data_IF_168432366247
#
_entry.id   IF_168432366247
#
_cell.length_a   1.000
_cell.length_b   1.000
_cell.length_c   1.000
_cell.angle_alpha   90.00
_cell.angle_beta   90.00
_cell.angle_gamma   90.00
#
_symmetry.space_group_name_H-M   'P 1'
#
loop_
_entity.id
_entity.type
_entity.pdbx_description
1 polymer ?
2 non-polymer ?
3 non-polymer ?
4 water ?
#
# COMPACT_ATOMS: atom_id res chain seq x y z
N UNK A 5 -3.97 -2.67 24.67
CA UNK A 5 -4.74 -3.90 24.59
C UNK A 5 -4.85 -4.43 23.18
N UNK A 6 -4.81 -5.76 23.04
CA UNK A 6 -4.90 -6.42 21.75
C UNK A 6 -6.21 -7.20 21.73
N UNK A 7 -7.15 -6.73 20.91
CA UNK A 7 -8.47 -7.32 20.78
C UNK A 7 -8.57 -8.10 19.48
N UNK A 8 -9.56 -8.98 19.41
CA UNK A 8 -9.85 -9.77 18.21
C UNK A 8 -11.27 -9.47 17.74
N UNK A 9 -11.41 -9.14 16.46
CA UNK A 9 -12.70 -8.89 15.83
C UNK A 9 -12.93 -9.91 14.71
N UNK A 10 -14.16 -10.41 14.63
CA UNK A 10 -14.58 -11.23 13.48
C UNK A 10 -15.38 -10.32 12.56
N UNK A 11 -14.72 -9.81 11.54
CA UNK A 11 -15.30 -8.80 10.67
C UNK A 11 -15.99 -9.42 9.47
N UNK A 12 -16.83 -8.62 8.82
CA UNK A 12 -17.51 -9.01 7.59
C UNK A 12 -16.88 -8.28 6.42
N UNK A 13 -16.67 -9.00 5.32
CA UNK A 13 -16.04 -8.43 4.14
C UNK A 13 -17.06 -7.54 3.42
N UNK A 14 -16.81 -6.24 3.39
CA UNK A 14 -17.66 -5.33 2.64
C UNK A 14 -17.40 -5.45 1.14
N UNK A 15 -16.14 -5.34 0.74
CA UNK A 15 -15.76 -5.47 -0.65
C UNK A 15 -14.32 -5.98 -0.73
N UNK A 16 -13.96 -6.47 -1.90
CA UNK A 16 -12.62 -6.98 -2.14
C UNK A 16 -12.25 -6.74 -3.60
N UNK A 17 -12.42 -5.50 -4.05
CA UNK A 17 -12.26 -5.17 -5.46
C UNK A 17 -10.79 -4.88 -5.78
N UNK A 18 -10.45 -5.10 -7.06
CA UNK A 18 -9.11 -4.79 -7.53
C UNK A 18 -8.92 -3.29 -7.66
N UNK A 19 -7.90 -2.76 -6.97
CA UNK A 19 -7.46 -1.40 -7.23
C UNK A 19 -6.33 -1.34 -8.24
N UNK A 20 -5.67 -2.48 -8.48
CA UNK A 20 -4.65 -2.60 -9.51
C UNK A 20 -4.72 -4.03 -10.05
N UNK A 21 -3.78 -4.37 -10.93
CA UNK A 21 -3.77 -5.69 -11.52
C UNK A 21 -3.54 -6.77 -10.46
N UNK A 22 -2.67 -6.48 -9.49
CA UNK A 22 -2.29 -7.47 -8.48
C UNK A 22 -2.52 -6.96 -7.06
N UNK A 23 -3.43 -6.01 -6.88
CA UNK A 23 -3.72 -5.44 -5.57
C UNK A 23 -5.24 -5.37 -5.40
N UNK A 24 -5.73 -5.88 -4.27
CA UNK A 24 -7.13 -5.82 -3.92
C UNK A 24 -7.32 -4.98 -2.66
N UNK A 25 -8.43 -4.24 -2.62
CA UNK A 25 -8.79 -3.44 -1.45
C UNK A 25 -9.77 -4.24 -0.60
N UNK A 26 -9.29 -4.75 0.54
CA UNK A 26 -10.12 -5.52 1.45
C UNK A 26 -10.77 -4.56 2.43
N UNK A 27 -12.06 -4.30 2.24
CA UNK A 27 -12.83 -3.46 3.15
C UNK A 27 -13.55 -4.35 4.16
N UNK A 28 -13.20 -4.21 5.43
CA UNK A 28 -13.77 -5.01 6.50
C UNK A 28 -14.62 -4.14 7.42
N UNK A 29 -15.78 -4.65 7.81
CA UNK A 29 -16.70 -3.94 8.69
C UNK A 29 -16.47 -4.38 10.13
N UNK A 30 -16.17 -3.42 11.00
CA UNK A 30 -15.98 -3.72 12.41
C UNK A 30 -17.32 -4.00 13.06
N UNK A 31 -17.47 -5.10 13.81
CA UNK A 31 -18.77 -5.43 14.38
C UNK A 31 -19.18 -4.42 15.45
N UNK A 32 -20.50 -4.29 15.62
CA UNK A 32 -21.11 -3.51 16.70
C UNK A 32 -20.73 -2.04 16.63
N UNK A 33 -20.48 -1.53 15.42
CA UNK A 33 -20.20 -0.12 15.23
C UNK A 33 -18.92 0.37 15.89
N UNK A 34 -18.13 -0.56 16.43
CA UNK A 34 -16.89 -0.20 17.10
C UNK A 34 -15.88 0.32 16.08
N UNK A 35 -14.80 0.89 16.59
CA UNK A 35 -13.70 1.36 15.78
C UNK A 35 -12.39 0.86 16.37
N UNK A 36 -11.47 0.44 15.50
CA UNK A 36 -10.15 0.01 15.94
C UNK A 36 -9.35 1.27 16.29
N UNK A 37 -8.98 1.48 17.58
CA UNK A 37 -8.23 2.69 17.97
C UNK A 37 -6.76 2.60 17.61
N UNK A 38 -6.47 2.74 16.32
CA UNK A 38 -5.12 2.54 15.81
C UNK A 38 -4.45 3.88 15.51
N UNK A 39 -3.20 3.80 15.07
CA UNK A 39 -2.41 4.96 14.68
C UNK A 39 -2.09 4.85 13.19
N UNK A 40 -1.87 5.99 12.56
CA UNK A 40 -1.49 5.99 11.16
C UNK A 40 -0.17 5.23 10.98
N UNK A 41 -0.07 4.51 9.87
CA UNK A 41 1.06 3.63 9.63
C UNK A 41 1.02 2.33 10.39
N UNK A 42 0.11 2.17 11.33
CA UNK A 42 -0.03 0.93 12.06
C UNK A 42 -0.58 -0.18 11.19
N UNK A 43 -0.72 -1.36 11.79
CA UNK A 43 -1.15 -2.54 11.06
C UNK A 43 -1.97 -3.43 11.99
N UNK A 44 -2.69 -4.37 11.38
CA UNK A 44 -3.39 -5.41 12.12
C UNK A 44 -2.92 -6.75 11.58
N UNK A 45 -3.43 -7.84 12.14
CA UNK A 45 -3.07 -9.18 11.70
C UNK A 45 -4.33 -9.96 11.34
N UNK A 46 -4.25 -10.71 10.25
CA UNK A 46 -5.35 -11.54 9.76
C UNK A 46 -4.95 -13.00 9.93
N UNK A 47 -5.79 -13.77 10.60
CA UNK A 47 -5.60 -15.21 10.73
C UNK A 47 -6.55 -15.95 9.81
N UNK A 48 -6.14 -17.12 9.37
CA UNK A 48 -6.90 -17.93 8.43
C UNK A 48 -6.80 -19.39 8.82
N UNK A 49 -7.88 -20.15 8.72
CA UNK A 49 -7.85 -21.57 9.07
C UNK A 49 -7.29 -22.40 7.92
N UNK A 50 -7.23 -23.72 8.14
CA UNK A 50 -6.85 -24.63 7.08
C UNK A 50 -7.87 -24.55 5.95
N UNK A 51 -7.38 -24.37 4.72
CA UNK A 51 -8.25 -24.11 3.59
C UNK A 51 -7.61 -24.60 2.31
N UNK A 52 -8.33 -24.45 1.20
CA UNK A 52 -7.85 -24.83 -0.12
C UNK A 52 -8.52 -23.90 -1.13
N UNK A 53 -7.79 -22.88 -1.57
CA UNK A 53 -8.32 -21.89 -2.49
C UNK A 53 -7.76 -22.16 -3.88
N UNK A 54 -8.56 -21.84 -4.89
CA UNK A 54 -8.16 -21.96 -6.28
C UNK A 54 -8.21 -20.57 -6.91
N UNK A 55 -7.14 -20.21 -7.64
CA UNK A 55 -7.09 -18.90 -8.28
C UNK A 55 -8.20 -18.72 -9.30
N UNK A 56 -8.74 -19.80 -9.86
CA UNK A 56 -9.86 -19.69 -10.80
C UNK A 56 -11.12 -19.17 -10.12
N UNK A 57 -11.17 -19.18 -8.80
CA UNK A 57 -12.32 -18.66 -8.06
C UNK A 57 -12.19 -17.19 -7.72
N UNK A 58 -11.06 -16.57 -8.05
CA UNK A 58 -10.88 -15.14 -7.77
C UNK A 58 -11.76 -14.31 -8.69
N UNK A 59 -12.28 -13.22 -8.15
CA UNK A 59 -13.07 -12.26 -8.94
C UNK A 59 -12.14 -11.17 -9.42
N UNK A 60 -11.65 -11.30 -10.65
CA UNK A 60 -10.76 -10.34 -11.27
C UNK A 60 -11.50 -9.68 -12.42
N UNK A 61 -11.70 -8.36 -12.39
CA UNK A 61 -12.37 -7.70 -13.52
C UNK A 61 -11.55 -7.84 -14.79
N UNK A 62 -12.24 -7.82 -15.94
CA UNK A 62 -11.55 -7.94 -17.21
C UNK A 62 -10.61 -6.77 -17.47
N UNK A 63 -10.82 -5.64 -16.78
CA UNK A 63 -9.90 -4.52 -16.88
C UNK A 63 -8.50 -4.92 -16.41
N UNK A 64 -8.41 -5.81 -15.43
CA UNK A 64 -7.13 -6.27 -14.91
C UNK A 64 -6.80 -7.71 -15.29
N UNK A 65 -7.73 -8.44 -15.91
CA UNK A 65 -7.51 -9.85 -16.20
C UNK A 65 -6.43 -10.07 -17.26
N UNK A 66 -6.09 -9.05 -18.03
CA UNK A 66 -5.13 -9.16 -19.11
C UNK A 66 -3.87 -9.94 -18.80
N UNK A 67 -3.08 -9.46 -17.84
CA UNK A 67 -1.84 -10.15 -17.48
C UNK A 67 -2.10 -11.46 -16.74
N UNK A 68 -3.30 -11.64 -16.19
CA UNK A 68 -3.62 -12.91 -15.53
C UNK A 68 -3.73 -14.04 -16.54
N UNK A 69 -4.32 -13.77 -17.70
CA UNK A 69 -4.43 -14.79 -18.74
C UNK A 69 -3.10 -15.00 -19.46
N UNK A 70 -2.34 -13.92 -19.66
CA UNK A 70 -1.08 -14.04 -20.38
C UNK A 70 -0.08 -14.90 -19.63
N UNK A 71 -0.08 -14.85 -18.31
CA UNK A 71 0.81 -15.66 -17.49
C UNK A 71 0.15 -16.92 -16.94
N UNK A 72 -1.10 -17.18 -17.32
CA UNK A 72 -1.84 -18.36 -16.87
C UNK A 72 -1.89 -18.41 -15.34
N UNK A 73 -2.20 -17.26 -14.74
CA UNK A 73 -2.17 -17.16 -13.28
C UNK A 73 -3.36 -17.85 -12.61
N UNK A 74 -4.46 -18.05 -13.33
CA UNK A 74 -5.60 -18.76 -12.76
C UNK A 74 -5.35 -20.25 -12.58
N UNK A 75 -4.20 -20.76 -13.03
CA UNK A 75 -3.85 -22.15 -12.82
C UNK A 75 -3.48 -22.44 -11.37
N UNK A 76 -3.13 -21.41 -10.61
CA UNK A 76 -2.57 -21.61 -9.28
C UNK A 76 -3.63 -22.10 -8.29
N UNK A 77 -3.20 -22.93 -7.36
CA UNK A 77 -3.99 -23.35 -6.21
C UNK A 77 -3.12 -23.20 -4.96
N UNK A 78 -3.78 -23.18 -3.81
CA UNK A 78 -3.05 -23.00 -2.55
C UNK A 78 -3.81 -23.73 -1.45
N UNK A 79 -3.19 -24.78 -0.91
CA UNK A 79 -3.72 -25.49 0.24
C UNK A 79 -2.88 -25.15 1.47
N UNK A 80 -3.56 -24.99 2.60
CA UNK A 80 -2.93 -24.66 3.86
C UNK A 80 -3.46 -25.63 4.91
N UNK A 81 -2.55 -26.22 5.69
CA UNK A 81 -2.90 -27.29 6.62
C UNK A 81 -3.14 -26.80 8.04
N UNK A 82 -2.38 -25.81 8.50
CA UNK A 82 -2.53 -25.26 9.84
C UNK A 82 -2.90 -23.80 9.77
N UNK A 83 -3.54 -23.26 10.81
CA UNK A 83 -3.86 -21.83 10.83
C UNK A 83 -2.60 -20.98 10.68
N UNK A 84 -2.68 -19.99 9.79
CA UNK A 84 -1.60 -19.07 9.51
C UNK A 84 -2.05 -17.66 9.87
N UNK A 85 -1.10 -16.72 9.82
CA UNK A 85 -1.38 -15.35 10.23
C UNK A 85 -0.31 -14.41 9.68
N UNK A 86 -0.72 -13.28 9.13
CA UNK A 86 0.18 -12.28 8.59
C UNK A 86 -0.27 -10.90 9.04
N UNK A 87 0.56 -9.90 8.77
CA UNK A 87 0.27 -8.51 9.10
C UNK A 87 -0.05 -7.73 7.82
N UNK A 88 -0.95 -6.76 7.95
CA UNK A 88 -1.34 -5.91 6.83
C UNK A 88 -1.62 -4.50 7.33
N UNK A 89 -1.17 -3.51 6.57
CA UNK A 89 -1.24 -2.12 6.99
C UNK A 89 -2.60 -1.52 6.67
N UNK A 90 -3.08 -0.68 7.58
CA UNK A 90 -4.35 0.01 7.35
C UNK A 90 -4.18 1.08 6.28
N UNK A 91 -5.05 1.03 5.27
CA UNK A 91 -5.06 2.09 4.26
C UNK A 91 -5.81 3.32 4.74
N UNK A 92 -6.75 3.15 5.66
CA UNK A 92 -7.53 4.25 6.20
C UNK A 92 -6.83 4.86 7.41
N UNK A 93 -7.12 6.12 7.68
CA UNK A 93 -6.54 6.84 8.80
C UNK A 93 -7.50 6.80 10.00
N UNK A 94 -6.98 7.03 11.22
CA UNK A 94 -7.78 6.73 12.43
C UNK A 94 -9.22 7.21 12.43
N UNK A 95 -9.50 8.41 11.95
CA UNK A 95 -10.85 8.96 12.03
C UNK A 95 -11.76 8.50 10.90
N UNK A 96 -11.37 7.49 10.14
CA UNK A 96 -12.26 6.80 9.20
C UNK A 96 -12.79 5.58 9.95
N UNK A 97 -13.87 5.78 10.69
CA UNK A 97 -14.32 4.82 11.69
C UNK A 97 -15.08 3.67 11.07
N UNK A 98 -15.21 2.59 11.86
CA UNK A 98 -16.07 1.48 11.53
C UNK A 98 -15.51 0.48 10.53
N UNK A 99 -14.48 0.85 9.76
CA UNK A 99 -13.96 -0.02 8.72
C UNK A 99 -12.45 -0.14 8.85
N UNK A 100 -11.94 -1.31 8.50
CA UNK A 100 -10.52 -1.54 8.28
C UNK A 100 -10.30 -1.71 6.79
N UNK A 101 -9.47 -0.85 6.21
CA UNK A 101 -9.22 -0.84 4.78
C UNK A 101 -7.78 -1.29 4.53
N UNK A 102 -7.62 -2.31 3.69
CA UNK A 102 -6.32 -2.93 3.46
C UNK A 102 -6.01 -2.98 1.98
N UNK A 103 -4.72 -2.87 1.64
CA UNK A 103 -4.22 -3.06 0.29
C UNK A 103 -3.34 -4.30 0.30
N UNK A 104 -3.84 -5.38 -0.30
CA UNK A 104 -3.21 -6.68 -0.23
C UNK A 104 -2.67 -7.03 -1.62
N UNK A 105 -1.35 -7.04 -1.74
CA UNK A 105 -0.70 -7.53 -2.95
C UNK A 105 -0.77 -9.06 -2.98
N UNK A 106 -1.25 -9.62 -4.08
CA UNK A 106 -1.32 -11.08 -4.19
C UNK A 106 0.09 -11.62 -4.36
N UNK A 107 0.52 -12.44 -3.40
CA UNK A 107 1.89 -12.96 -3.39
C UNK A 107 1.96 -14.21 -4.28
N UNK A 108 1.84 -13.97 -5.58
CA UNK A 108 2.02 -15.04 -6.55
C UNK A 108 3.45 -15.56 -6.47
N UNK A 109 3.69 -16.78 -6.96
CA UNK A 109 5.06 -17.27 -7.08
C UNK A 109 5.93 -16.28 -7.84
N UNK A 110 7.17 -16.06 -7.41
CA UNK A 110 8.00 -15.06 -8.06
C UNK A 110 8.18 -15.38 -9.53
N UNK A 111 8.31 -14.35 -10.38
CA UNK A 111 8.50 -14.62 -11.81
C UNK A 111 9.79 -15.37 -12.11
N UNK A 112 10.80 -15.24 -11.26
CA UNK A 112 12.05 -15.97 -11.41
C UNK A 112 12.01 -17.36 -10.79
N UNK A 113 10.88 -17.75 -10.20
CA UNK A 113 10.69 -19.08 -9.63
C UNK A 113 9.20 -19.37 -9.59
N UNK A 114 8.56 -19.59 -10.75
CA UNK A 114 7.10 -19.53 -10.82
C UNK A 114 6.38 -20.80 -10.38
N UNK A 115 7.09 -21.87 -10.01
CA UNK A 115 6.45 -23.13 -9.66
C UNK A 115 6.53 -23.45 -8.17
N UNK A 116 6.85 -22.45 -7.35
CA UNK A 116 6.83 -22.61 -5.90
C UNK A 116 5.39 -22.43 -5.43
N UNK A 117 5.03 -22.83 -4.22
CA UNK A 117 3.67 -22.59 -3.72
C UNK A 117 3.35 -21.10 -3.70
N UNK A 118 2.12 -20.73 -4.04
CA UNK A 118 1.74 -19.31 -3.98
C UNK A 118 1.70 -18.82 -2.54
N UNK A 119 1.65 -17.50 -2.41
CA UNK A 119 1.53 -16.87 -1.11
C UNK A 119 0.32 -17.38 -0.35
N UNK A 120 0.54 -17.89 0.86
CA UNK A 120 -0.53 -18.57 1.58
C UNK A 120 -1.64 -17.61 1.97
N UNK A 121 -1.32 -16.55 2.71
CA UNK A 121 -2.36 -15.68 3.25
C UNK A 121 -2.96 -14.79 2.16
N UNK A 122 -2.12 -14.27 1.26
CA UNK A 122 -2.62 -13.36 0.23
C UNK A 122 -3.57 -14.07 -0.72
N UNK A 123 -3.31 -15.34 -1.02
CA UNK A 123 -4.24 -16.10 -1.85
C UNK A 123 -5.55 -16.36 -1.10
N UNK A 124 -5.50 -16.52 0.21
CA UNK A 124 -6.72 -16.67 0.99
C UNK A 124 -7.51 -15.37 1.01
N UNK A 125 -6.83 -14.24 1.15
CA UNK A 125 -7.50 -12.94 1.16
C UNK A 125 -8.16 -12.68 -0.19
N UNK A 126 -7.45 -13.00 -1.28
CA UNK A 126 -8.00 -12.78 -2.61
C UNK A 126 -9.16 -13.72 -2.94
N UNK A 127 -9.37 -14.77 -2.15
CA UNK A 127 -10.53 -15.62 -2.30
C UNK A 127 -11.74 -15.12 -1.52
N UNK A 128 -11.54 -14.19 -0.59
CA UNK A 128 -12.66 -13.65 0.19
C UNK A 128 -13.56 -12.82 -0.69
N UNK A 129 -14.87 -12.91 -0.44
CA UNK A 129 -15.87 -12.17 -1.18
C UNK A 129 -16.75 -11.41 -0.21
N UNK A 130 -17.58 -10.52 -0.76
CA UNK A 130 -18.48 -9.71 0.06
C UNK A 130 -19.42 -10.59 0.86
N UNK A 131 -19.42 -10.43 2.18
CA UNK A 131 -20.22 -11.23 3.08
C UNK A 131 -19.43 -12.26 3.85
N UNK A 132 -18.22 -12.59 3.43
CA UNK A 132 -17.40 -13.55 4.14
C UNK A 132 -16.96 -12.99 5.49
N UNK A 133 -16.57 -13.89 6.38
CA UNK A 133 -16.06 -13.54 7.69
C UNK A 133 -14.54 -13.51 7.67
N UNK A 134 -13.97 -12.49 8.30
CA UNK A 134 -12.51 -12.32 8.35
C UNK A 134 -12.13 -11.91 9.77
N UNK A 135 -11.35 -12.76 10.44
CA UNK A 135 -10.94 -12.51 11.82
C UNK A 135 -9.64 -11.72 11.82
N UNK A 136 -9.66 -10.54 12.43
CA UNK A 136 -8.48 -9.70 12.55
C UNK A 136 -8.19 -9.45 14.02
N UNK A 137 -6.96 -9.06 14.30
CA UNK A 137 -6.51 -8.78 15.66
C UNK A 137 -5.56 -7.60 15.64
N UNK A 138 -5.45 -6.93 16.78
CA UNK A 138 -4.59 -5.77 16.92
C UNK A 138 -5.22 -4.69 17.78
N UNK A 139 -4.89 -3.42 17.49
CA UNK A 139 -3.96 -3.04 16.43
C UNK A 139 -2.50 -3.05 16.91
N UNK A 140 -1.57 -3.10 15.97
CA UNK A 140 -0.15 -3.01 16.25
C UNK A 140 0.46 -1.89 15.43
N UNK A 141 1.55 -1.31 15.94
CA UNK A 141 2.21 -0.24 15.22
C UNK A 141 3.71 -0.17 15.44
N UNK A 142 4.44 0.21 14.40
CA UNK A 142 5.90 0.35 14.48
C UNK A 142 6.37 1.48 13.58
N UNK A 143 5.51 1.91 12.67
CA UNK A 143 5.84 2.89 11.64
C UNK A 143 5.01 4.15 11.89
N UNK A 144 5.58 5.12 12.60
CA UNK A 144 4.91 6.35 12.93
C UNK A 144 5.68 7.55 12.38
N UNK A 145 5.00 8.69 12.34
CA UNK A 145 5.58 9.92 11.84
C UNK A 145 6.24 10.70 12.98
N UNK A 146 7.32 11.41 12.64
CA UNK A 146 8.01 12.24 13.62
C UNK A 146 7.20 13.50 13.90
N UNK A 147 7.18 13.89 15.17
CA UNK A 147 6.44 15.09 15.61
C UNK A 147 7.39 16.28 15.58
N UNK A 148 7.62 16.78 14.36
CA UNK A 148 8.49 17.94 14.15
C UNK A 148 7.77 18.91 13.22
N UNK A 149 8.53 19.84 12.66
CA UNK A 149 8.04 20.77 11.65
C UNK A 149 8.78 20.63 10.33
N UNK A 150 9.54 19.56 10.16
CA UNK A 150 10.35 19.38 8.96
C UNK A 150 9.50 18.92 7.78
N UNK A 151 10.05 19.09 6.59
CA UNK A 151 9.36 18.69 5.37
C UNK A 151 9.26 17.17 5.30
N UNK A 152 8.08 16.68 4.91
CA UNK A 152 7.81 15.25 4.80
C UNK A 152 7.74 14.87 3.32
N UNK A 153 8.47 13.82 2.96
CA UNK A 153 8.48 13.30 1.59
C UNK A 153 8.04 11.84 1.65
N UNK A 154 6.89 11.55 1.06
CA UNK A 154 6.34 10.20 1.05
C UNK A 154 6.60 9.54 -0.30
N UNK A 155 7.16 8.34 -0.26
CA UNK A 155 7.41 7.54 -1.46
C UNK A 155 6.66 6.23 -1.30
N UNK A 156 5.87 5.86 -2.31
CA UNK A 156 5.06 4.66 -2.24
C UNK A 156 5.22 3.82 -3.49
N UNK A 157 4.91 2.53 -3.33
CA UNK A 157 4.97 1.59 -4.44
C UNK A 157 4.17 0.34 -4.16
N UNK A 158 3.32 -0.05 -5.10
CA UNK A 158 2.55 -1.28 -4.93
C UNK A 158 1.59 -1.18 -3.78
N UNK A 159 1.54 -2.23 -2.96
CA UNK A 159 0.68 -2.25 -1.79
C UNK A 159 1.13 -1.27 -0.72
N UNK A 160 2.31 -0.66 -0.86
CA UNK A 160 2.75 0.35 0.09
C UNK A 160 1.91 1.60 0.08
N UNK A 161 0.92 1.69 -0.81
CA UNK A 161 0.00 2.82 -0.80
C UNK A 161 -0.76 2.90 0.51
N UNK A 162 -1.06 1.75 1.13
CA UNK A 162 -1.92 1.75 2.31
C UNK A 162 -1.34 2.54 3.49
N UNK A 163 -0.10 2.27 3.95
CA UNK A 163 0.41 3.10 5.06
C UNK A 163 0.71 4.53 4.65
N UNK A 164 1.06 4.76 3.39
CA UNK A 164 1.26 6.14 2.92
C UNK A 164 -0.04 6.92 2.99
N UNK A 165 -1.13 6.35 2.47
CA UNK A 165 -2.43 7.03 2.51
C UNK A 165 -2.88 7.25 3.95
N UNK A 166 -2.62 6.28 4.83
CA UNK A 166 -3.02 6.42 6.23
C UNK A 166 -2.27 7.57 6.90
N UNK A 167 -0.98 7.71 6.60
CA UNK A 167 -0.20 8.79 7.19
C UNK A 167 -0.59 10.15 6.63
N UNK A 168 -0.79 10.23 5.31
CA UNK A 168 -1.08 11.52 4.68
C UNK A 168 -2.43 12.05 5.14
N UNK A 169 -3.45 11.18 5.17
CA UNK A 169 -4.77 11.61 5.63
C UNK A 169 -4.73 11.97 7.11
N UNK A 170 -3.95 11.24 7.91
CA UNK A 170 -3.90 11.51 9.35
C UNK A 170 -3.25 12.86 9.63
N UNK A 171 -2.21 13.23 8.87
CA UNK A 171 -1.54 14.50 9.09
C UNK A 171 -2.42 15.68 8.69
N UNK A 172 -3.21 15.51 7.63
CA UNK A 172 -3.91 16.65 7.04
C UNK A 172 -5.29 16.90 7.64
N UNK A 173 -6.06 15.84 7.94
CA UNK A 173 -7.43 16.02 8.43
C UNK A 173 -7.55 15.83 9.93
N UNK A 174 -6.90 14.85 10.53
CA UNK A 174 -6.91 14.74 11.99
C UNK A 174 -5.97 15.74 12.63
N UNK A 175 -4.68 15.68 12.26
CA UNK A 175 -3.70 16.59 12.84
C UNK A 175 -3.79 18.00 12.29
N UNK A 176 -4.42 18.20 11.13
CA UNK A 176 -4.53 19.52 10.52
C UNK A 176 -3.16 20.16 10.32
N UNK A 177 -2.18 19.35 9.94
CA UNK A 177 -0.81 19.83 9.84
C UNK A 177 -0.63 20.78 8.66
N UNK A 178 0.20 21.80 8.86
CA UNK A 178 0.59 22.72 7.80
C UNK A 178 2.02 22.49 7.33
N UNK A 179 2.63 21.38 7.71
CA UNK A 179 3.97 21.05 7.24
C UNK A 179 3.97 20.76 5.75
N UNK A 180 5.09 21.05 5.09
CA UNK A 180 5.22 20.79 3.67
C UNK A 180 5.27 19.29 3.43
N UNK A 181 4.34 18.79 2.62
CA UNK A 181 4.21 17.36 2.36
C UNK A 181 4.15 17.11 0.86
N UNK A 182 4.60 15.93 0.46
CA UNK A 182 4.57 15.54 -0.95
C UNK A 182 4.62 14.02 -1.04
N UNK A 183 3.76 13.46 -1.88
CA UNK A 183 3.68 12.02 -2.11
C UNK A 183 4.21 11.69 -3.49
N UNK A 184 5.01 10.62 -3.58
CA UNK A 184 5.62 10.19 -4.83
C UNK A 184 5.35 8.70 -4.99
N UNK A 185 4.34 8.35 -5.78
CA UNK A 185 3.93 6.96 -5.97
C UNK A 185 4.41 6.46 -7.32
N UNK A 186 4.96 5.26 -7.32
CA UNK A 186 5.46 4.62 -8.53
C UNK A 186 4.60 3.42 -8.90
N UNK A 187 4.13 3.40 -10.14
CA UNK A 187 3.32 2.33 -10.67
C UNK A 187 3.82 1.94 -12.05
N UNK A 188 3.43 0.75 -12.50
CA UNK A 188 3.83 0.27 -13.81
C UNK A 188 3.11 1.03 -14.92
N UNK A 189 1.78 0.95 -14.95
CA UNK A 189 1.00 1.68 -15.95
C UNK A 189 -0.14 2.45 -15.29
N UNK A 190 -1.02 3.03 -16.11
CA UNK A 190 -2.07 3.89 -15.57
C UNK A 190 -3.13 3.07 -14.84
N UNK A 191 -3.44 1.87 -15.34
CA UNK A 191 -4.44 1.03 -14.70
C UNK A 191 -4.00 0.52 -13.33
N UNK A 192 -2.74 0.71 -12.96
CA UNK A 192 -2.25 0.34 -11.64
C UNK A 192 -2.38 1.46 -10.63
N UNK A 193 -2.90 2.61 -11.02
CA UNK A 193 -3.08 3.75 -10.14
C UNK A 193 -4.44 3.69 -9.46
N UNK A 194 -4.46 3.99 -8.16
CA UNK A 194 -5.71 4.04 -7.41
C UNK A 194 -5.58 5.09 -6.33
N UNK A 195 -6.72 5.40 -5.69
CA UNK A 195 -6.84 6.49 -4.73
C UNK A 195 -6.46 7.84 -5.35
N UNK A 196 -6.65 7.95 -6.67
CA UNK A 196 -6.26 9.17 -7.38
C UNK A 196 -7.15 10.33 -6.97
N UNK A 197 -8.47 10.11 -6.94
CA UNK A 197 -9.38 11.17 -6.53
C UNK A 197 -9.22 11.51 -5.07
N UNK A 198 -8.83 10.54 -4.23
CA UNK A 198 -8.58 10.83 -2.82
C UNK A 198 -7.43 11.82 -2.66
N UNK A 199 -6.31 11.56 -3.31
CA UNK A 199 -5.14 12.42 -3.17
C UNK A 199 -5.27 13.70 -3.97
N UNK A 200 -6.01 13.70 -5.09
CA UNK A 200 -6.28 14.93 -5.80
C UNK A 200 -7.12 15.88 -4.96
N UNK A 201 -8.06 15.33 -4.18
CA UNK A 201 -8.86 16.16 -3.30
C UNK A 201 -8.04 16.79 -2.18
N UNK A 202 -7.15 16.01 -1.57
CA UNK A 202 -6.30 16.56 -0.52
C UNK A 202 -5.33 17.60 -1.06
N UNK A 203 -4.80 17.36 -2.26
CA UNK A 203 -3.89 18.34 -2.85
C UNK A 203 -4.59 19.63 -3.21
N UNK A 204 -5.90 19.57 -3.46
CA UNK A 204 -6.67 20.78 -3.75
C UNK A 204 -7.20 21.45 -2.49
N UNK A 205 -7.44 20.68 -1.43
CA UNK A 205 -7.90 21.23 -0.16
C UNK A 205 -6.77 21.72 0.73
N UNK A 206 -5.52 21.52 0.32
CA UNK A 206 -4.36 21.90 1.13
C UNK A 206 -3.27 22.42 0.21
N UNK A 207 -2.80 23.65 0.46
CA UNK A 207 -1.71 24.20 -0.34
C UNK A 207 -0.38 23.52 -0.01
N UNK A 208 -0.21 23.07 1.23
CA UNK A 208 1.05 22.49 1.67
C UNK A 208 1.24 21.05 1.22
N UNK A 209 0.33 20.50 0.43
CA UNK A 209 0.44 19.12 -0.02
C UNK A 209 0.29 19.04 -1.54
N UNK A 210 1.25 18.38 -2.18
CA UNK A 210 1.17 18.01 -3.59
C UNK A 210 1.52 16.53 -3.69
N UNK A 211 1.27 15.95 -4.87
CA UNK A 211 1.62 14.56 -5.08
C UNK A 211 1.77 14.29 -6.57
N UNK A 212 2.62 13.32 -6.89
CA UNK A 212 2.93 12.97 -8.27
C UNK A 212 2.94 11.46 -8.42
N UNK A 213 2.62 10.99 -9.62
CA UNK A 213 2.68 9.58 -9.95
C UNK A 213 3.54 9.40 -11.20
N UNK A 214 4.43 8.41 -11.16
CA UNK A 214 5.33 8.11 -12.27
C UNK A 214 5.10 6.69 -12.73
N UNK A 215 5.07 6.50 -14.05
CA UNK A 215 4.85 5.21 -14.67
C UNK A 215 6.17 4.66 -15.21
N UNK A 216 6.52 3.45 -14.78
CA UNK A 216 7.75 2.82 -15.27
C UNK A 216 7.54 2.16 -16.63
N UNK A 217 6.31 1.74 -16.94
CA UNK A 217 5.97 1.13 -18.23
C UNK A 217 4.59 1.61 -18.66
N UNK A 218 4.49 2.87 -19.08
CA UNK A 218 3.19 3.39 -19.51
C UNK A 218 2.73 2.72 -20.80
N UNK A 219 1.43 2.48 -20.89
CA UNK A 219 0.83 1.76 -22.00
C UNK A 219 0.28 2.72 -23.04
N UNK A 220 0.13 2.27 -24.29
CA UNK A 220 -0.45 3.15 -25.32
C UNK A 220 -1.83 3.67 -24.97
N UNK A 221 -2.70 2.82 -24.42
CA UNK A 221 -4.04 3.25 -24.04
C UNK A 221 -4.04 4.17 -22.83
N UNK A 222 -2.90 4.36 -22.17
CA UNK A 222 -2.85 5.27 -21.03
C UNK A 222 -2.88 6.72 -21.47
N UNK A 223 -2.39 7.02 -22.67
CA UNK A 223 -2.21 8.39 -23.15
C UNK A 223 -1.45 9.22 -22.12
N UNK A 224 -0.35 8.65 -21.63
CA UNK A 224 0.33 9.19 -20.46
C UNK A 224 1.23 10.35 -20.87
N UNK A 225 1.02 11.50 -20.24
CA UNK A 225 1.87 12.67 -20.43
C UNK A 225 2.69 13.02 -19.19
N UNK A 226 2.41 12.38 -18.05
CA UNK A 226 3.09 12.69 -16.81
C UNK A 226 4.49 12.13 -16.73
N UNK A 227 4.99 12.04 -15.50
CA UNK A 227 6.34 11.58 -15.27
C UNK A 227 6.48 10.09 -15.62
N UNK A 228 7.68 9.72 -16.05
CA UNK A 228 7.97 8.34 -16.41
C UNK A 228 9.30 7.92 -15.80
N UNK A 229 9.43 6.63 -15.52
CA UNK A 229 10.62 6.07 -14.92
C UNK A 229 10.35 5.54 -13.52
N UNK A 230 11.43 5.07 -12.89
CA UNK A 230 11.34 4.57 -11.53
C UNK A 230 11.28 5.73 -10.55
N UNK A 231 10.56 5.50 -9.44
CA UNK A 231 10.16 6.60 -8.56
C UNK A 231 11.37 7.27 -7.91
N UNK A 232 12.47 6.53 -7.72
CA UNK A 232 13.65 7.15 -7.12
C UNK A 232 14.35 8.08 -8.11
N UNK A 233 14.35 7.73 -9.39
CA UNK A 233 14.88 8.63 -10.40
C UNK A 233 13.99 9.86 -10.56
N UNK A 234 12.67 9.66 -10.53
CA UNK A 234 11.74 10.77 -10.70
C UNK A 234 11.83 11.72 -9.51
N UNK A 235 11.81 11.16 -8.29
CA UNK A 235 11.89 11.99 -7.09
C UNK A 235 13.18 12.79 -7.06
N UNK A 236 14.29 12.17 -7.44
CA UNK A 236 15.57 12.88 -7.42
C UNK A 236 15.66 13.91 -8.54
N UNK A 237 15.39 13.48 -9.78
CA UNK A 237 15.62 14.35 -10.93
C UNK A 237 14.68 15.54 -10.96
N UNK A 238 13.45 15.38 -10.45
CA UNK A 238 12.44 16.42 -10.54
C UNK A 238 12.28 17.25 -9.27
N UNK A 239 13.07 16.98 -8.23
CA UNK A 239 12.90 17.73 -6.99
C UNK A 239 14.16 17.73 -6.12
N UNK A 240 14.61 16.54 -5.70
CA UNK A 240 15.64 16.47 -4.67
C UNK A 240 16.98 17.01 -5.15
N UNK A 241 17.27 16.91 -6.45
CA UNK A 241 18.59 17.33 -6.93
C UNK A 241 18.76 18.84 -6.88
N UNK A 242 17.67 19.60 -6.99
CA UNK A 242 17.72 21.05 -6.90
C UNK A 242 17.32 21.55 -5.52
N UNK A 243 16.88 20.67 -4.63
CA UNK A 243 16.54 21.07 -3.27
C UNK A 243 17.80 21.55 -2.56
N UNK A 244 17.73 22.76 -1.99
CA UNK A 244 18.87 23.32 -1.28
C UNK A 244 19.22 22.53 -0.02
N UNK A 245 18.31 21.67 0.44
CA UNK A 245 18.58 20.79 1.58
C UNK A 245 17.83 19.48 1.37
N UNK A 246 18.46 18.50 0.72
CA UNK A 246 17.85 17.17 0.68
C UNK A 246 17.68 16.57 2.06
N UNK A 247 18.61 16.86 2.98
CA UNK A 247 18.41 16.56 4.39
C UNK A 247 17.39 17.54 4.96
N UNK A 248 17.24 17.57 6.28
CA UNK A 248 16.23 18.37 6.96
C UNK A 248 14.83 17.95 6.54
N UNK A 249 14.73 16.89 5.73
CA UNK A 249 13.47 16.33 5.28
C UNK A 249 13.35 14.91 5.81
N UNK A 250 12.14 14.54 6.21
CA UNK A 250 11.86 13.21 6.73
C UNK A 250 11.21 12.38 5.63
N UNK A 251 11.86 11.28 5.26
CA UNK A 251 11.44 10.45 4.14
C UNK A 251 10.73 9.21 4.68
N UNK A 252 9.44 9.12 4.40
CA UNK A 252 8.62 7.97 4.78
C UNK A 252 8.31 7.19 3.50
N UNK A 253 8.86 5.99 3.38
CA UNK A 253 8.71 5.19 2.18
C UNK A 253 8.17 3.82 2.51
N UNK A 254 7.52 3.21 1.51
CA UNK A 254 7.00 1.85 1.63
C UNK A 254 6.66 1.31 0.24
N UNK A 255 7.36 0.26 -0.19
CA UNK A 255 7.11 -0.32 -1.48
C UNK A 255 7.81 -1.66 -1.65
N UNK A 256 7.99 -2.08 -2.90
CA UNK A 256 8.70 -3.34 -3.18
C UNK A 256 10.12 -3.28 -2.65
N UNK A 257 10.75 -4.43 -2.43
CA UNK A 257 12.13 -4.42 -1.90
C UNK A 257 13.11 -3.66 -2.75
N UNK A 258 13.04 -3.79 -4.07
CA UNK A 258 13.98 -3.07 -4.92
C UNK A 258 13.64 -1.59 -5.01
N UNK A 259 12.37 -1.20 -4.85
CA UNK A 259 12.04 0.21 -4.74
C UNK A 259 12.63 0.80 -3.46
N UNK A 260 12.45 0.10 -2.34
CA UNK A 260 13.04 0.54 -1.09
C UNK A 260 14.55 0.69 -1.21
N UNK A 261 15.22 -0.36 -1.70
CA UNK A 261 16.68 -0.33 -1.83
C UNK A 261 17.13 0.81 -2.73
N UNK A 262 16.41 1.06 -3.83
CA UNK A 262 16.79 2.13 -4.74
C UNK A 262 16.58 3.49 -4.09
N UNK A 263 15.50 3.67 -3.35
CA UNK A 263 15.24 4.95 -2.70
C UNK A 263 16.22 5.20 -1.57
N UNK A 264 16.55 4.16 -0.79
CA UNK A 264 17.48 4.31 0.32
C UNK A 264 18.84 4.78 -0.18
N UNK A 265 19.40 4.06 -1.17
CA UNK A 265 20.72 4.40 -1.67
C UNK A 265 20.74 5.78 -2.32
N UNK A 266 19.64 6.19 -2.95
CA UNK A 266 19.57 7.53 -3.52
C UNK A 266 19.60 8.59 -2.43
N UNK A 267 18.92 8.34 -1.32
CA UNK A 267 18.88 9.32 -0.24
C UNK A 267 20.20 9.39 0.51
N UNK A 268 20.80 8.24 0.80
CA UNK A 268 22.07 8.24 1.53
C UNK A 268 23.20 8.81 0.68
N UNK A 269 23.12 8.66 -0.64
CA UNK A 269 24.09 9.33 -1.52
C UNK A 269 23.85 10.83 -1.61
N UNK A 270 22.70 11.31 -1.15
CA UNK A 270 22.45 12.74 -1.04
C UNK A 270 22.89 13.32 0.31
N UNK A 271 23.42 12.48 1.20
CA UNK A 271 23.80 12.94 2.51
C UNK A 271 22.69 12.90 3.55
N UNK A 272 21.55 12.30 3.24
CA UNK A 272 20.46 12.23 4.20
C UNK A 272 20.82 11.23 5.30
N UNK A 273 20.64 11.64 6.55
CA UNK A 273 20.92 10.78 7.67
C UNK A 273 19.85 9.71 7.82
N UNK A 274 20.27 8.52 8.26
CA UNK A 274 19.33 7.42 8.45
C UNK A 274 18.29 7.72 9.53
N UNK A 275 18.58 8.65 10.44
CA UNK A 275 17.58 9.02 11.43
C UNK A 275 16.38 9.73 10.78
N UNK A 276 16.59 10.34 9.61
CA UNK A 276 15.52 11.00 8.87
C UNK A 276 14.96 10.13 7.76
N UNK A 277 15.30 8.85 7.72
CA UNK A 277 14.84 7.93 6.70
C UNK A 277 14.06 6.82 7.40
N UNK A 278 12.74 6.83 7.23
CA UNK A 278 11.84 5.89 7.93
C UNK A 278 11.19 4.99 6.89
N UNK A 279 11.40 3.67 7.05
CA UNK A 279 10.94 2.67 6.10
C UNK A 279 9.95 1.74 6.77
N UNK A 280 8.83 1.50 6.10
CA UNK A 280 7.85 0.49 6.52
C UNK A 280 8.11 -0.75 5.68
N UNK A 281 8.92 -1.66 6.22
CA UNK A 281 9.38 -2.84 5.50
C UNK A 281 8.35 -3.96 5.66
N UNK A 282 7.79 -4.41 4.54
CA UNK A 282 6.84 -5.51 4.52
C UNK A 282 7.52 -6.88 4.44
N UNK A 283 8.85 -6.92 4.50
CA UNK A 283 9.57 -8.16 4.34
C UNK A 283 9.54 -8.73 2.94
N UNK A 284 9.01 -8.00 1.97
CA UNK A 284 8.91 -8.47 0.61
C UNK A 284 8.05 -7.56 -0.24
X LIG B 1 3.96 -16.52 1.82
X LIG B 1 4.66 -16.05 3.09
X LIG B 1 3.20 -17.82 1.80
X LIG B 1 5.04 -16.54 0.63
X LIG B 1 5.87 -15.40 0.40
X LIG B 1 6.35 -15.44 -1.04
X LIG B 1 7.37 -16.44 -1.17
X LIG B 1 5.22 -15.82 -1.98
X LIG B 1 5.14 -14.87 -3.05
X LIG B 1 5.59 -17.18 -2.54
X LIG B 1 5.28 -17.26 -3.92
X LIG B 1 7.08 -17.28 -2.29
X LIG B 1 7.50 -18.68 -2.03
X LIG B 1 6.73 -19.64 -1.49
X LIG B 1 7.42 -20.80 -1.39
X LIG B 1 8.66 -20.59 -1.89
X LIG B 1 9.88 -21.38 -2.09
X LIG B 1 9.94 -22.69 -1.74
X LIG B 1 10.95 -20.77 -2.65
X LIG B 1 10.91 -19.47 -3.01
X LIG B 1 9.83 -18.69 -2.86
X LIG B 1 8.69 -19.18 -2.31
X LIG B 1 1.31 -7.09 2.54
X LIG B 1 0.38 -6.43 1.82
X LIG B 1 0.00 -6.92 0.73
X LIG B 1 -0.15 -5.27 2.22
X LIG B 1 0.19 -4.67 3.37
X LIG B 1 -0.33 -3.59 3.72
X LIG B 1 1.20 -5.34 4.22
X LIG B 1 1.61 -4.81 5.40
X LIG B 1 2.53 -5.44 6.17
X LIG B 1 2.93 -4.88 7.36
X LIG B 1 3.88 -5.51 8.16
X LIG B 1 4.30 -4.89 9.46
X LIG B 1 4.47 -6.80 7.71
X LIG B 1 5.51 -7.49 8.57
X LIG B 1 4.08 -7.37 6.51
X LIG B 1 3.13 -6.74 5.71
X LIG B 1 2.73 -7.30 4.49
X LIG B 1 1.76 -6.62 3.72
X LIG B 1 3.29 -8.58 4.02
X LIG B 1 2.33 -9.69 4.43
X LIG B 1 2.28 -9.81 5.85
X LIG B 1 2.75 -11.02 3.82
X LIG B 1 4.18 -11.16 3.93
X LIG B 1 2.35 -11.08 2.35
X LIG B 1 0.95 -10.79 2.23
X LIG B 1 2.61 -12.46 1.76
X LIG B 1 2.15 -13.45 2.66
X LIG B 1 1.68 -14.89 2.11
X LIG B 1 1.48 -15.82 3.28
X LIG B 1 0.58 -14.69 1.09
X LIG B 1 3.00 -15.34 1.31
X LIG C 1 -9.40 6.00 -8.10
X LIG C 1 -9.59 4.79 -7.31
X LIG C 1 -8.87 7.06 -7.25
X LIG C 1 -8.48 5.74 -9.20
X LIG C 1 -10.69 6.44 -8.64
X LIG D 1 3.91 -4.56 -7.28
X LIG D 1 3.43 -5.93 -7.34
X LIG D 1 4.77 -4.40 -6.11
X LIG D 1 4.65 -4.25 -8.49
X LIG D 1 2.77 -3.65 -7.16
#
# INVERSE_FOLDING_TARGET
GSHMGVKKWECTVISNDNKATFIKELKLAIPDGESVPFRAGGYIQIEAPAHHVKYADFDVPEKYRGDWDKFNLFRYESKVDEPIIRAYSMANYPEEFGIIMLNVRIATPPPNNPNVPPGQMSSYIWSLKAGDKCTISGPFGEFFAKDTDAEMVFIGGGAGMAPMRSHIFDQLKRLKSKRKMSYWYGARSKREMFYVEDFDGLAAENDNFVWHCALSDPQPEDNWTGYTGFIHNVLYENYLKDHEAPEDCEYYMCGPPMMNAAVINMLKNLGVEEENILLDDFGG
FAD PA O1A O2A O5B C5B C4B O4B C3B O3B C2B O2B C1B N9A C8A N7A C5A C6A N6A N1A C2A N3A C4A N1 C2 O2 N3 C4 O4 C4X N5 C5X C6 C7 C7M C8 C8M C9 C9A N10 C10 C1' C2' O2' C3' O3' C4' O4' C5' O5' P O1P O2P O3P
SO4 S O1 O2 O3 O4
SO4 S O1 O2 O3 O4
#
